data_IF_977111578610
#
_entry.id   IF_977111578610
#
_cell.length_a   1.000
_cell.length_b   1.000
_cell.length_c   1.000
_cell.angle_alpha   90.00
_cell.angle_beta   90.00
_cell.angle_gamma   90.00
#
_symmetry.space_group_name_H-M   'P 1'
#
loop_
_entity.id
_entity.type
_entity.pdbx_description
1 polymer ?
#
# COMPACT_ATOMS: atom_id res chain seq x y z
N UNK A 1 4.13 -3.28 -7.94
CA UNK A 1 4.00 -3.19 -6.70
C UNK A 1 4.82 -2.97 -5.16
N UNK A 2 6.12 -3.52 -5.72
CA UNK A 2 7.07 -3.45 -4.45
C UNK A 2 7.25 -2.19 -4.85
N UNK A 3 7.65 -1.10 -5.48
CA UNK A 3 8.40 0.24 -5.35
C UNK A 3 7.16 0.62 -4.23
N UNK A 4 5.60 0.30 -4.58
CA UNK A 4 4.72 1.67 -3.77
C UNK A 4 4.74 0.85 -2.51
N UNK A 5 5.23 -0.17 -1.72
CA UNK A 5 5.31 -1.14 -0.87
C UNK A 5 6.35 -0.51 -0.01
N UNK A 6 7.33 -0.50 -0.45
CA UNK A 6 8.47 0.20 -0.40
C UNK A 6 8.67 1.79 0.15
N UNK A 7 7.58 2.38 -0.46
CA UNK A 7 7.08 3.96 -0.29
C UNK A 7 6.37 4.18 1.07
N UNK A 8 5.43 3.04 0.92
CA UNK A 8 4.30 3.23 2.05
C UNK A 8 5.49 2.55 3.58
N UNK A 9 6.13 1.49 3.45
CA UNK A 9 7.18 0.98 4.99
C UNK A 9 7.84 1.95 4.99
N UNK A 10 8.40 3.06 4.02
CA UNK A 10 8.82 4.33 4.24
C UNK A 10 8.36 5.35 5.03
N UNK A 11 7.28 5.15 4.33
CA UNK A 11 6.03 6.58 5.22
C UNK A 11 5.81 5.77 6.74
N UNK A 12 5.47 4.26 6.94
CA UNK A 12 5.33 3.75 7.91
C UNK A 12 6.39 4.22 8.91
N UNK A 13 7.44 4.08 8.82
CA UNK A 13 8.63 4.04 9.70
C UNK A 13 8.71 5.45 10.33
N UNK A 14 9.09 6.66 9.03
CA UNK A 14 8.64 8.24 9.43
C UNK A 14 7.60 8.37 10.44
N UNK A 15 6.36 8.34 10.10
CA UNK A 15 5.37 8.70 10.81
C UNK A 15 5.64 7.48 12.27
N UNK A 16 5.72 6.87 12.52
CA UNK A 16 5.91 5.98 13.45
C UNK A 16 7.31 6.31 14.59
N UNK A 17 8.14 6.73 14.08
CA UNK A 17 9.28 7.25 14.49
C UNK A 17 9.20 8.63 14.65
N UNK A 18 8.70 9.16 14.45
CA UNK A 18 8.38 11.09 14.97
C UNK A 18 7.44 10.90 15.98
N UNK A 19 6.24 9.95 15.99
CA UNK A 19 4.92 9.89 17.22
C UNK A 19 6.01 9.26 18.09
N UNK A 20 6.88 8.48 18.10
CA UNK A 20 7.59 7.98 19.29
C UNK A 20 8.15 9.56 20.29
N UNK A 21 9.05 9.63 19.30
CA UNK A 21 10.27 10.90 19.83
C UNK A 21 9.20 12.52 20.41
N UNK A 22 8.03 12.57 19.89
CA UNK A 22 7.01 13.28 20.32
C UNK A 22 6.61 12.62 21.58
N UNK A 23 6.31 11.62 21.71
CA UNK A 23 5.93 10.97 23.35
C UNK A 23 6.74 11.26 24.03
N UNK A 24 7.67 10.69 23.72
CA UNK A 24 9.16 10.22 24.87
C UNK A 24 9.35 12.34 25.08
N UNK A 25 9.07 13.33 24.17
CA UNK A 25 9.50 14.71 24.62
C UNK A 25 8.13 15.35 25.56
N UNK A 26 6.89 15.02 25.21
CA UNK A 26 6.19 15.43 26.30
C UNK A 26 6.04 14.44 27.77
N UNK A 27 6.36 13.31 27.46
CA UNK A 27 6.67 12.45 29.13
C UNK A 27 7.51 13.13 29.73
N UNK A 28 9.03 13.23 29.24
CA UNK A 28 9.67 13.48 29.63
C UNK A 28 10.08 15.25 30.47
N UNK A 29 9.24 15.92 29.67
CA UNK A 29 8.81 17.33 29.74
C UNK A 29 7.71 17.39 31.53
N UNK A 30 6.97 16.32 31.25
CA UNK A 30 5.91 16.43 32.86
C UNK A 30 6.44 16.12 33.93
N UNK A 31 7.59 14.22 33.48
CA UNK A 31 8.33 14.02 34.52
C UNK A 31 9.12 15.12 35.28
N UNK A 32 9.97 15.68 34.54
CA UNK A 32 10.94 16.98 35.09
C UNK A 32 10.44 17.75 35.52
N UNK A 33 9.12 18.74 35.06
CA UNK A 33 8.55 19.81 36.18
C UNK A 33 7.82 19.32 37.16
N UNK A 34 7.51 17.56 37.55
CA UNK A 34 6.92 17.57 38.56
C UNK A 34 7.85 17.13 39.63
N UNK A 35 9.64 16.77 39.40
CA UNK A 35 10.08 16.83 40.48
C UNK A 35 10.66 17.86 40.63
N UNK A 36 10.91 19.16 39.43
CA UNK A 36 10.94 19.96 40.04
C UNK A 36 9.82 21.22 40.82
N UNK A 37 8.68 20.57 40.56
CA UNK A 37 7.87 20.98 41.89
C UNK A 37 8.47 20.62 43.34
N UNK A 38 8.61 19.12 43.45
CA UNK A 38 8.61 18.65 44.88
C UNK A 38 9.72 19.72 44.85
N UNK A 39 10.24 19.38 44.15
CA UNK A 39 12.10 20.19 44.88
C UNK A 39 12.08 21.79 45.26
N UNK A 40 11.04 22.49 44.45
CA UNK A 40 10.95 23.95 44.85
C UNK A 40 9.96 23.78 46.21
N UNK A 41 9.08 22.87 46.22
CA UNK A 41 8.07 23.02 47.54
C UNK A 41 8.72 22.60 48.82
N UNK A 42 9.93 21.68 48.60
CA UNK A 42 10.96 21.69 49.71
C UNK A 42 11.41 22.88 50.41
N UNK A 43 12.36 23.83 49.24
CA UNK A 43 13.25 25.02 49.54
C UNK A 43 12.17 25.80 50.02
N UNK A 44 10.88 25.92 49.48
CA UNK A 44 10.11 26.79 50.54
C UNK A 44 9.44 26.31 51.66
N UNK A 45 9.62 25.22 52.40
CA UNK A 45 9.43 24.36 53.51
C UNK A 45 10.75 25.19 54.15
N UNK A 46 12.11 24.76 53.92
CA UNK A 46 13.15 24.82 54.62
C UNK A 46 13.48 26.52 54.62
N UNK A 47 12.96 27.23 53.89
CA UNK A 47 13.21 28.96 54.21
C UNK A 47 13.88 29.20 53.14
N UNK A 48 15.01 28.50 52.31
CA UNK A 48 15.74 28.53 50.92
C UNK A 48 15.54 29.32 49.94
N UNK A 49 14.18 29.24 49.70
CA UNK A 49 13.13 29.98 48.67
C UNK A 49 12.52 30.58 48.98
N UNK A 50 11.53 32.05 48.67
CA UNK A 50 10.50 32.17 48.80
C UNK A 50 9.53 32.31 48.23
N UNK A 51 8.04 32.25 48.75
CA UNK A 51 6.99 31.55 47.84
C UNK A 51 6.75 32.55 46.85
N UNK A 52 7.23 33.67 46.00
CA UNK A 52 6.98 34.56 45.18
C UNK A 52 8.46 34.15 44.10
N UNK A 53 9.51 33.92 44.42
CA UNK A 53 10.26 33.12 43.33
C UNK A 53 10.23 31.60 43.27
N UNK A 54 9.26 30.67 43.84
CA UNK A 54 8.68 29.64 43.38
C UNK A 54 7.29 29.77 43.12
N UNK A 55 6.81 30.75 42.73
CA UNK A 55 5.90 30.65 42.16
C UNK A 55 5.88 30.98 40.47
N UNK A 56 7.27 32.11 40.37
CA UNK A 56 7.81 32.52 39.02
C UNK A 56 8.58 31.54 38.62
N UNK A 57 9.42 30.65 39.08
CA UNK A 57 10.06 29.24 38.25
C UNK A 57 8.30 28.48 37.82
N UNK A 58 7.31 28.57 39.34
CA UNK A 58 6.01 27.45 38.30
C UNK A 58 5.89 27.99 37.19
N UNK A 59 5.24 29.20 37.06
CA UNK A 59 5.04 29.90 35.97
C UNK A 59 5.57 29.88 34.71
N UNK A 60 7.13 29.16 34.80
CA UNK A 60 7.75 29.39 33.91
C UNK A 60 8.21 27.96 33.33
N UNK A 61 7.77 26.85 34.03
CA UNK A 61 7.96 25.54 33.48
C UNK A 61 6.81 25.16 33.41
N UNK A 62 5.57 25.45 33.91
CA UNK A 62 4.10 25.52 32.85
C UNK A 62 4.07 25.78 31.76
N UNK A 63 4.60 26.99 32.00
CA UNK A 63 4.33 27.79 30.19
C UNK A 63 5.21 27.06 29.09
N UNK A 64 6.47 26.30 29.79
CA UNK A 64 7.26 25.51 28.93
C UNK A 64 7.24 24.33 28.39
N UNK A 65 6.47 23.33 29.44
CA UNK A 65 5.45 21.85 29.59
C UNK A 65 4.62 22.68 28.41
N UNK A 66 3.64 23.35 28.71
CA UNK A 66 2.41 23.62 27.69
C UNK A 66 2.70 23.32 26.26
N UNK A 67 4.10 24.34 26.19
CA UNK A 67 4.27 24.44 24.62
C UNK A 67 4.97 23.39 24.25
N UNK A 68 5.82 22.92 24.88
CA UNK A 68 6.59 21.22 24.94
C UNK A 68 5.54 20.11 24.46
N UNK A 69 4.54 20.10 25.12
CA UNK A 69 3.28 18.81 25.33
C UNK A 69 1.88 19.72 24.21
N UNK A 70 1.70 21.23 23.58
CA UNK A 70 1.26 21.22 22.38
C UNK A 70 2.02 20.74 21.12
N UNK A 71 3.32 21.20 20.90
CA UNK A 71 4.00 21.01 20.10
C UNK A 71 3.85 19.05 19.65
N UNK A 72 4.32 18.27 20.55
CA UNK A 72 4.17 17.11 20.80
C UNK A 72 3.23 16.82 20.26
N UNK A 73 1.48 17.14 20.82
CA UNK A 73 0.29 16.98 21.18
C UNK A 73 -0.07 17.05 19.17
N UNK A 74 0.45 18.34 18.53
CA UNK A 74 0.31 18.64 17.14
C UNK A 74 1.01 17.71 15.99
N UNK A 75 2.45 17.10 16.67
CA UNK A 75 3.14 15.85 16.19
C UNK A 75 2.47 14.78 16.09
N UNK A 76 1.56 14.56 17.25
CA UNK A 76 1.27 13.19 17.31
C UNK A 76 -0.21 12.98 16.34
N UNK A 77 -0.84 14.20 16.42
CA UNK A 77 -2.14 13.98 15.80
C UNK A 77 -1.98 14.11 13.88
N UNK A 78 -0.79 15.07 13.59
CA UNK A 78 -0.34 14.66 12.35
C UNK A 78 0.06 13.15 11.75
N UNK A 79 0.80 12.67 12.63
CA UNK A 79 1.34 11.30 12.37
C UNK A 79 0.23 10.11 12.65
N UNK A 80 -0.83 10.39 13.66
CA UNK A 80 -2.12 9.74 13.71
C UNK A 80 -3.05 9.94 12.15
N UNK A 81 -3.26 11.10 12.07
CA UNK A 81 -3.68 11.02 10.59
C UNK A 81 -3.40 10.58 9.42
N UNK A 82 -2.08 10.72 9.54
CA UNK A 82 -0.94 9.90 8.01
C UNK A 82 -1.27 8.29 8.15
N UNK A 83 -0.95 7.95 9.42
CA UNK A 83 -1.15 6.35 9.74
C UNK A 83 -2.52 6.06 9.40
N UNK A 84 -3.62 6.94 9.70
CA UNK A 84 -5.22 6.47 9.45
C UNK A 84 -5.12 6.01 7.66
N UNK A 85 -4.82 7.30 6.91
CA UNK A 85 -4.74 7.25 5.43
C UNK A 85 -3.84 6.17 5.06
N UNK A 86 -2.69 5.77 5.42
CA UNK A 86 -1.68 4.89 4.76
C UNK A 86 -2.87 3.48 5.09
N UNK A 87 -3.05 2.96 6.63
CA UNK A 87 -3.64 1.75 6.42
C UNK A 87 -5.06 1.42 5.67
N UNK A 88 -5.56 2.44 5.28
CA UNK A 88 -6.62 2.58 3.85
C UNK A 88 -6.35 2.42 2.65
N UNK A 89 -4.63 2.89 2.55
CA UNK A 89 -3.90 2.51 0.70
C UNK A 89 -3.41 0.92 1.40
N UNK A 90 -3.12 0.60 2.63
CA UNK A 90 -2.51 -1.02 2.78
C UNK A 90 -3.70 -2.34 2.47
N UNK A 91 -4.82 -1.74 3.00
CA UNK A 91 -6.14 -2.63 2.51
C UNK A 91 -6.32 -2.61 1.61
N UNK A 92 -6.75 -1.59 0.55
CA UNK A 92 -6.43 -1.48 -0.70
C UNK A 92 -6.02 -2.30 -1.84
N UNK A 93 -4.07 -2.25 -1.39
CA UNK A 93 -2.95 -2.75 -2.26
C UNK A 93 -3.36 -4.63 -1.75
N UNK A 94 -3.52 -4.89 -0.53
CA UNK A 94 -3.71 -6.23 -0.28
C UNK A 94 -4.93 -6.84 -0.95
N UNK A 95 -5.83 -6.13 -1.14
CA UNK A 95 -7.32 -6.76 -2.31
C UNK A 95 -6.98 -6.75 -3.38
N UNK A 96 -5.96 -5.92 -3.79
CA UNK A 96 -5.71 -6.04 -5.35
C UNK A 96 -4.87 -7.01 -5.25
N UNK A 97 -3.84 -7.66 -4.57
CA UNK A 97 -3.14 -8.71 -4.63
C UNK A 97 -3.27 -9.50 -4.20
N UNK A 98 -4.58 -10.14 -3.49
CA UNK A 98 -5.59 -10.98 -2.76
C UNK A 98 -6.35 -11.14 -4.87
N UNK A 99 -7.08 -10.34 -5.04
CA UNK A 99 -7.23 -10.89 -6.70
C UNK A 99 -6.39 -11.18 -7.42
N UNK A 100 -5.64 -10.55 -8.13
CA UNK A 100 -4.15 -10.92 -8.76
C UNK A 100 -3.73 -12.00 -8.51
N UNK A 101 -3.55 -12.51 -6.98
CA UNK A 101 -3.29 -14.26 -6.41
C UNK A 101 -4.29 -15.75 -6.68
N UNK A 102 -5.18 -14.76 -6.68
CA UNK A 102 -6.67 -15.64 -7.23
C UNK A 102 -7.02 -15.65 -8.74
N UNK A 103 -6.50 -14.57 -9.29
CA UNK A 103 -6.99 -14.88 -10.91
C UNK A 103 -5.60 -16.15 -11.54
N UNK A 104 -4.21 -15.69 -10.51
CA UNK A 104 -2.72 -16.61 -11.34
C UNK A 104 -3.50 -17.77 -10.84
N UNK A 105 -3.65 -18.25 -9.74
CA UNK A 105 -4.09 -19.44 -9.51
C UNK A 105 -5.08 -19.99 -10.42
N UNK A 106 -6.11 -19.43 -10.74
CA UNK A 106 -6.88 -19.84 -11.90
C UNK A 106 -6.49 -20.14 -12.84
N UNK A 107 -5.75 -19.42 -13.42
CA UNK A 107 -4.65 -19.77 -14.46
C UNK A 107 -4.05 -20.64 -14.64
N UNK A 108 -3.24 -20.80 -14.00
CA UNK A 108 -2.46 -22.04 -13.33
C UNK A 108 -3.11 -22.98 -13.43
N UNK A 109 -4.12 -23.98 -12.55
CA UNK A 109 -5.23 -24.73 -12.79
C UNK A 109 -5.60 -24.98 -13.96
N UNK A 110 -6.43 -24.07 -14.56
CA UNK A 110 -6.51 -23.96 -16.35
C UNK A 110 -6.13 -24.67 -17.12
N UNK A 111 -4.36 -24.51 -17.45
CA UNK A 111 -3.74 -24.57 -17.88
C UNK A 111 -3.13 -26.18 -17.56
N UNK A 112 -2.96 -26.32 -16.09
CA UNK A 112 -2.71 -27.99 -15.51
C UNK A 112 -4.26 -28.71 -15.90
N UNK A 113 -5.04 -28.30 -15.61
CA UNK A 113 -6.30 -29.01 -16.04
C UNK A 113 -6.39 -29.58 -17.67
N UNK A 114 -6.00 -27.90 -18.76
CA UNK A 114 -5.77 -28.35 -20.12
C UNK A 114 -4.54 -29.51 -20.88
N UNK A 115 -3.66 -29.63 -19.42
CA UNK A 115 -2.38 -30.17 -20.09
C UNK A 115 -2.91 -31.81 -19.84
N UNK A 116 -3.43 -31.78 -18.46
CA UNK A 116 -3.56 -33.02 -18.46
C UNK A 116 -4.59 -33.83 -18.95
N UNK A 117 -5.81 -32.74 -19.79
CA UNK A 117 -6.70 -33.12 -20.68
C UNK A 117 -6.10 -33.87 -21.92
N UNK A 118 -4.98 -32.83 -22.23
CA UNK A 118 -4.20 -33.06 -23.58
C UNK A 118 -3.64 -34.51 -23.55
N UNK A 119 -2.89 -34.56 -22.21
CA UNK A 119 -2.38 -35.65 -22.12
C UNK A 119 -3.21 -37.17 -21.87
N UNK A 120 -4.65 -37.22 -21.04
CA UNK A 120 -5.28 -38.23 -21.30
C UNK A 120 -6.23 -38.04 -22.33
N UNK A 121 -6.67 -37.41 -23.57
CA UNK A 121 -7.19 -37.39 -24.67
C UNK A 121 -6.53 -38.00 -25.94
N UNK A 122 -5.91 -38.22 -25.48
CA UNK A 122 -4.46 -38.55 -26.64
C UNK A 122 -4.62 -39.89 -27.09
N UNK A 123 -6.12 -40.73 -27.29
CA UNK A 123 -6.18 -41.70 -27.40
C UNK A 123 -7.11 -42.26 -28.70
N UNK A 124 -7.53 -41.00 -29.53
CA UNK A 124 -8.26 -40.92 -30.25
C UNK A 124 -7.95 -39.98 -31.24
N UNK A 125 -6.63 -39.35 -31.60
CA UNK A 125 -5.91 -38.53 -32.65
C UNK A 125 -6.13 -39.35 -33.90
N UNK A 126 -7.14 -39.09 -35.08
CA UNK A 126 -7.26 -40.11 -36.34
C UNK A 126 -6.10 -39.91 -37.15
N UNK A 127 -5.20 -40.77 -37.07
CA UNK A 127 -3.66 -40.87 -38.14
C UNK A 127 -4.08 -40.37 -39.54
N UNK A 128 -5.27 -40.74 -39.72
CA UNK A 128 -5.36 -39.97 -41.15
C UNK A 128 -6.18 -38.65 -41.51
N UNK A 129 -5.94 -37.64 -40.10
CA UNK A 129 -6.98 -36.43 -40.08
C UNK A 129 -5.53 -35.89 -41.05
N UNK A 130 -5.98 -35.30 -42.35
CA UNK A 130 -5.12 -34.61 -43.28
C UNK A 130 -4.59 -33.35 -42.61
N UNK A 131 -3.58 -32.68 -42.86
CA UNK A 131 -3.12 -31.22 -42.11
C UNK A 131 -4.02 -30.04 -42.74
N UNK A 132 -4.69 -29.92 -42.11
CA UNK A 132 -5.23 -28.76 -42.56
C UNK A 132 -4.19 -27.10 -42.37
N UNK A 133 -4.28 -27.19 -43.35
CA UNK A 133 -3.09 -25.57 -43.21
C UNK A 133 -3.65 -24.96 -42.15
N UNK A 134 -2.44 -24.38 -41.18
CA UNK A 134 -2.07 -23.26 -40.32
C UNK A 134 -2.91 -21.86 -40.86
N UNK A 135 -4.26 -21.65 -40.53
CA UNK A 135 -4.86 -20.66 -40.56
C UNK A 135 -3.91 -19.07 -40.72
N UNK A 136 -3.54 -18.15 -40.89
CA UNK A 136 -2.95 -17.59 -41.18
C UNK A 136 -3.76 -16.20 -40.31
N UNK A 137 -4.10 -16.12 -39.35
CA UNK A 137 -4.92 -14.90 -38.93
C UNK A 137 -4.63 -14.85 -37.60
N UNK A 138 -3.75 -13.53 -37.02
CA UNK A 138 -2.94 -13.18 -36.09
C UNK A 138 -4.51 -13.27 -35.15
N UNK A 139 -3.84 -12.49 -33.54
CA UNK A 139 -4.84 -12.45 -32.60
C UNK A 139 -6.16 -11.59 -32.99
N UNK A 140 -7.07 -11.92 -32.36
CA UNK A 140 -8.58 -11.94 -32.81
C UNK A 140 -8.95 -10.57 -32.03
N UNK A 141 -8.78 -9.18 -31.64
CA UNK A 141 -9.26 -8.26 -30.80
C UNK A 141 -10.75 -8.71 -30.86
N UNK A 142 -11.81 -8.97 -30.00
CA UNK A 142 -12.58 -9.08 -29.52
C UNK A 142 -13.25 -7.98 -29.73
N UNK A 143 -14.07 -7.30 -30.44
CA UNK A 143 -13.96 -5.37 -30.24
C UNK A 143 -16.19 -5.62 -30.16
N UNK A 144 -16.40 -6.48 -30.05
CA UNK A 144 -17.99 -6.55 -29.97
C UNK A 144 -18.54 -5.91 -31.24
N UNK A 145 -17.72 -5.83 -32.16
CA UNK A 145 -18.58 -5.50 -33.24
C UNK A 145 -19.19 -6.22 -34.31
N UNK A 146 -20.76 -6.14 -34.07
CA UNK A 146 -21.43 -7.34 -35.16
C UNK A 146 -21.03 -7.70 -36.78
N UNK A 147 -20.04 -7.40 -37.32
CA UNK A 147 -19.92 -7.36 -38.60
C UNK A 147 -18.67 -7.49 -38.76
N UNK A 148 -17.32 -8.17 -37.87
CA UNK A 148 -16.30 -8.75 -37.76
C UNK A 148 -16.43 -10.15 -38.30
N UNK A 149 -17.49 -10.26 -38.33
CA UNK A 149 -17.58 -11.79 -38.83
C UNK A 149 -18.23 -12.45 -40.48
N UNK A 150 -18.52 -11.13 -40.98
CA UNK A 150 -18.09 -11.35 -42.84
C UNK A 150 -16.98 -12.02 -43.09
N UNK A 151 -17.59 -13.17 -43.97
CA UNK A 151 -16.17 -13.29 -45.02
C UNK A 151 -15.50 -12.52 -46.38
N UNK A 152 -14.53 -12.01 -45.87
CA UNK A 152 -13.98 -11.44 -47.43
C UNK A 152 -14.85 -11.89 -48.50
N UNK A 153 -14.84 -10.40 -49.48
CA UNK A 153 -15.71 -11.41 -50.55
C UNK A 153 -14.67 -11.66 -51.72
N UNK A 154 -14.83 -12.73 -52.40
CA UNK A 154 -14.52 -13.53 -53.25
C UNK A 154 -13.25 -12.65 -54.20
N UNK A 155 -11.62 -12.76 -54.08
CA UNK A 155 -10.90 -11.90 -55.03
C UNK A 155 -11.40 -12.88 -56.33
N UNK A 156 -11.52 -12.10 -57.35
CA UNK A 156 -11.89 -12.94 -58.55
C UNK A 156 -10.42 -13.11 -59.12
N UNK A 157 -10.40 -13.96 -60.21
CA UNK A 157 -9.46 -15.17 -60.58
C UNK A 157 -8.66 -14.35 -61.17
N UNK A 158 -6.85 -14.22 -60.91
CA UNK A 158 -6.04 -13.58 -61.46
C UNK A 158 -6.09 -13.74 -63.65
N UNK A 159 -5.81 -12.59 -63.97
CA UNK A 159 -6.22 -12.74 -65.44
C UNK A 159 -5.32 -13.99 -66.17
N UNK A 160 -5.58 -14.88 -67.31
CA UNK A 160 -5.08 -15.77 -67.76
C UNK A 160 -3.68 -14.60 -68.73
N UNK A 161 -2.62 -14.99 -68.05
CA UNK A 161 -1.32 -15.34 -68.84
C UNK A 161 -1.34 -15.52 -70.35
N UNK A 162 -1.42 -15.26 -71.84
CA UNK A 162 -1.46 -15.57 -72.37
C UNK A 162 0.17 -14.72 -73.14
N UNK A 163 0.49 -16.39 -73.23
CA UNK A 163 2.09 -16.56 -74.38
C UNK A 163 2.17 -15.88 -75.67
#
# INVERSE_FOLDING_TARGET
MEQKRKKLRGKELLTAGLATVATIHAAHGVYSSMVASEKRRKLVAEGEMSPEEARKRKSKNMLQDAAAVGIAALGIKSAFSEWKEMNEQRHSVHELEQRRRKRRKMRERREKEARLNALNGNAMANPYAYPAAPNSYGPAYNDGNPYGALPPPPVGAPPSARY
#
